data_IF_673375253166
#
_entry.id   IF_673375253166
#
_cell.length_a   1.000
_cell.length_b   1.000
_cell.length_c   1.000
_cell.angle_alpha   90.00
_cell.angle_beta   90.00
_cell.angle_gamma   90.00
#
_symmetry.space_group_name_H-M   'P 1'
#
loop_
_entity.id
_entity.type
_entity.pdbx_description
1 polymer ?
#
# COMPACT_ATOMS: atom_id res chain seq x y z
N UNK A 1 -29.48 13.76 0.60
CA UNK A 1 -28.06 12.96 1.24
C UNK A 1 -27.79 13.72 2.15
N UNK A 2 -28.18 13.13 3.42
CA UNK A 2 -27.70 13.60 4.75
C UNK A 2 -26.08 13.82 4.68
N UNK A 3 -25.49 15.18 4.47
CA UNK A 3 -24.02 15.27 4.50
C UNK A 3 -23.73 15.54 6.56
N UNK A 4 -23.13 13.89 6.42
CA UNK A 4 -22.42 13.85 7.42
C UNK A 4 -21.51 15.05 7.97
N UNK A 5 -21.21 16.07 8.49
CA UNK A 5 -20.00 17.14 8.87
C UNK A 5 -18.65 16.41 9.07
N UNK A 6 -18.07 16.35 8.00
CA UNK A 6 -16.43 16.05 7.66
C UNK A 6 -15.82 16.64 9.12
N UNK A 7 -15.54 16.12 10.00
CA UNK A 7 -15.10 16.58 10.86
C UNK A 7 -13.24 16.63 10.70
N UNK A 8 -12.73 17.67 10.39
CA UNK A 8 -11.39 18.03 10.61
C UNK A 8 -10.77 18.70 11.84
N UNK A 9 -9.88 18.12 12.54
CA UNK A 9 -8.77 18.37 13.71
C UNK A 9 -8.30 19.67 13.07
N UNK A 10 -7.27 20.05 14.62
CA UNK A 10 -6.49 20.96 14.35
C UNK A 10 -4.93 20.62 13.71
N UNK A 11 -5.02 19.87 14.20
CA UNK A 11 -3.35 18.91 13.26
C UNK A 11 -3.79 18.67 11.92
N UNK A 12 -4.56 18.11 11.31
CA UNK A 12 -5.18 17.91 10.01
C UNK A 12 -4.72 19.52 9.14
N UNK A 13 -5.36 20.72 9.82
CA UNK A 13 -4.84 22.26 9.25
C UNK A 13 -3.70 22.87 10.00
N UNK A 14 -3.20 22.34 10.68
CA UNK A 14 -2.12 22.93 10.66
C UNK A 14 -0.78 23.05 9.70
N UNK A 15 -0.60 23.81 9.25
CA UNK A 15 0.17 24.63 8.39
C UNK A 15 1.77 24.34 8.29
N UNK A 16 2.02 23.75 7.38
CA UNK A 16 3.68 23.19 7.35
C UNK A 16 4.27 23.84 6.17
N UNK A 17 5.39 23.90 6.07
CA UNK A 17 6.30 24.18 4.77
C UNK A 17 6.31 22.83 3.74
N UNK A 18 5.72 23.22 2.48
CA UNK A 18 5.42 22.82 1.37
C UNK A 18 7.03 21.59 0.89
N UNK A 19 8.49 21.40 1.47
CA UNK A 19 9.31 20.45 1.35
C UNK A 19 9.33 19.17 2.38
N UNK A 20 9.72 18.37 2.34
CA UNK A 20 9.79 17.37 3.13
C UNK A 20 9.61 17.64 4.61
N UNK A 21 9.10 16.94 5.73
CA UNK A 21 8.70 17.18 7.00
C UNK A 21 10.48 16.77 7.14
N UNK A 22 11.23 17.60 7.89
CA UNK A 22 12.59 17.01 8.75
C UNK A 22 11.99 16.14 10.13
N UNK A 23 12.29 15.05 9.77
CA UNK A 23 12.67 14.65 11.15
C UNK A 23 14.11 13.83 12.00
N UNK A 24 14.30 14.38 12.36
CA UNK A 24 15.94 13.52 13.45
C UNK A 24 15.92 12.16 12.50
N UNK A 25 16.87 11.64 12.64
CA UNK A 25 17.17 10.17 11.40
C UNK A 25 16.58 9.24 12.56
N UNK A 26 15.54 9.55 13.47
CA UNK A 26 14.97 7.82 14.49
C UNK A 26 14.30 7.44 13.30
N UNK A 27 14.58 5.66 13.48
CA UNK A 27 13.54 4.85 12.67
C UNK A 27 12.37 4.96 13.27
N UNK A 28 11.64 4.75 12.02
CA UNK A 28 10.40 4.36 12.90
C UNK A 28 10.19 3.92 13.69
N UNK A 29 8.88 3.91 14.91
CA UNK A 29 8.92 2.44 15.55
C UNK A 29 7.94 1.55 14.91
N UNK A 30 8.32 0.55 15.73
CA UNK A 30 7.29 -0.96 15.55
C UNK A 30 5.63 -0.59 15.48
N UNK A 31 5.37 -0.01 16.40
CA UNK A 31 3.99 0.44 16.24
C UNK A 31 3.58 1.56 15.11
N UNK A 32 4.38 2.58 14.66
CA UNK A 32 4.57 3.41 13.74
C UNK A 32 4.46 2.34 12.31
N UNK A 33 5.40 1.44 11.87
CA UNK A 33 5.07 0.95 10.96
C UNK A 33 3.54 -0.44 10.75
N UNK A 34 3.56 -0.73 11.96
CA UNK A 34 1.92 -1.32 12.22
C UNK A 34 1.14 -0.46 11.42
N UNK A 35 1.02 0.75 12.06
CA UNK A 35 -0.18 1.80 11.44
C UNK A 35 -0.35 2.04 10.19
N UNK A 36 0.84 2.16 9.53
CA UNK A 36 1.30 2.79 8.36
C UNK A 36 0.80 1.37 7.07
N UNK A 37 0.83 0.25 7.58
CA UNK A 37 1.27 -1.28 7.34
C UNK A 37 -0.47 -1.23 7.32
N UNK A 38 -1.52 -0.83 8.84
CA UNK A 38 -2.99 -0.84 8.23
C UNK A 38 -3.88 0.12 7.57
N UNK A 39 -2.94 1.36 7.43
CA UNK A 39 -3.42 2.33 6.79
C UNK A 39 -3.34 1.94 4.68
N UNK A 40 -2.07 1.48 4.70
CA UNK A 40 -1.55 0.18 3.79
C UNK A 40 -3.11 -0.35 3.38
N UNK A 41 -3.49 -1.63 3.46
CA UNK A 41 -4.44 -2.85 4.17
C UNK A 41 -5.80 -1.52 3.89
N UNK A 42 -5.72 -0.63 4.47
CA UNK A 42 -7.15 0.13 3.92
C UNK A 42 -7.93 0.23 2.81
N UNK A 43 -6.62 0.97 2.10
CA UNK A 43 -6.81 1.59 1.00
C UNK A 43 -7.06 0.14 -0.17
N UNK A 44 -6.99 -1.05 0.00
CA UNK A 44 -7.46 -2.09 -0.35
C UNK A 44 -8.70 -2.31 -0.50
N UNK A 45 -9.30 -2.42 1.17
CA UNK A 45 -10.35 -2.31 1.21
C UNK A 45 -11.14 -1.79 1.35
N UNK A 46 -10.94 -0.36 0.88
CA UNK A 46 -11.88 1.26 0.77
C UNK A 46 -12.54 1.45 -0.81
N UNK A 47 -11.26 0.04 -1.94
CA UNK A 47 -11.44 0.18 -3.30
C UNK A 47 -12.26 -0.83 -3.68
N UNK A 48 -12.32 -1.50 -2.63
CA UNK A 48 -13.47 -3.29 -3.01
C UNK A 48 -12.42 -3.74 -4.13
N UNK A 49 -11.62 -3.65 -4.62
CA UNK A 49 -10.61 -4.45 -5.82
C UNK A 49 -9.61 -5.25 -5.46
N UNK A 50 -9.01 -5.04 -3.90
CA UNK A 50 -7.68 -5.71 -3.84
C UNK A 50 -7.66 -6.34 -2.17
N UNK A 51 -8.74 -6.82 -1.85
CA UNK A 51 -8.97 -7.22 -0.64
C UNK A 51 -8.02 -9.32 -0.63
N UNK A 52 -7.65 -9.43 -1.57
CA UNK A 52 -6.62 -10.89 -1.56
C UNK A 52 -5.14 -10.27 -1.79
N UNK A 53 -5.17 -9.42 -2.18
CA UNK A 53 -3.62 -9.18 -2.52
C UNK A 53 -3.00 -8.56 -1.81
N UNK A 54 -3.15 -7.13 -0.73
CA UNK A 54 -2.12 -6.74 0.34
C UNK A 54 -2.16 -7.28 0.91
N UNK A 55 -1.82 -8.16 1.63
CA UNK A 55 -1.01 -9.51 2.34
C UNK A 55 0.23 -9.97 1.74
N UNK A 56 0.44 -10.03 0.54
CA UNK A 56 1.17 -10.21 -0.34
C UNK A 56 2.05 -9.78 -0.55
N UNK A 57 1.71 -8.26 -0.31
CA UNK A 57 2.70 -7.00 -0.57
C UNK A 57 3.15 -6.47 0.76
N UNK A 58 3.58 -7.10 2.24
CA UNK A 58 3.85 -6.49 3.43
C UNK A 58 5.20 -6.94 3.25
N UNK A 59 5.87 -7.63 2.49
CA UNK A 59 7.77 -7.74 2.23
C UNK A 59 8.21 -6.56 1.53
N UNK A 60 7.32 -6.13 0.17
CA UNK A 60 8.02 -5.44 -0.88
C UNK A 60 7.57 -4.12 0.01
N UNK A 61 6.09 -3.93 0.45
CA UNK A 61 6.08 -2.21 1.24
C UNK A 61 6.58 -2.11 2.46
N UNK A 62 7.31 -3.15 3.39
CA UNK A 62 8.30 -3.34 4.21
C UNK A 62 9.89 -2.75 3.48
N UNK A 63 9.93 -3.06 2.27
CA UNK A 63 11.48 -2.65 1.51
C UNK A 63 11.39 -0.96 1.11
N UNK A 64 9.92 -0.79 0.56
CA UNK A 64 9.83 0.93 -0.22
C UNK A 64 9.82 1.63 0.90
N UNK A 65 9.17 1.30 2.12
CA UNK A 65 9.85 1.87 3.75
C UNK A 65 10.88 2.05 3.97
N UNK A 66 11.71 1.00 4.08
CA UNK A 66 12.87 1.03 4.42
C UNK A 66 14.15 1.66 3.79
N UNK A 67 13.70 1.71 1.95
CA UNK A 67 14.60 2.32 1.46
C UNK A 67 14.18 3.85 1.19
N UNK A 68 12.98 4.80 1.64
CA UNK A 68 12.48 5.76 2.02
C UNK A 68 13.09 6.33 2.94
N UNK A 69 12.96 5.82 4.16
CA UNK A 69 13.61 6.13 5.59
C UNK A 69 15.29 6.12 5.83
N UNK A 70 15.83 5.09 5.03
CA UNK A 70 17.18 4.61 5.27
C UNK A 70 18.14 5.93 4.63
N UNK A 71 17.85 6.83 3.34
CA UNK A 71 18.47 7.29 3.26
C UNK A 71 18.13 8.68 3.05
N UNK A 72 18.86 10.36 2.83
CA UNK A 72 18.28 11.37 2.79
C UNK A 72 17.96 11.42 1.26
N UNK A 73 17.06 12.55 0.93
CA UNK A 73 16.12 12.81 1.59
C UNK A 73 15.11 11.77 1.99
N UNK A 74 14.90 11.82 3.82
CA UNK A 74 13.93 10.97 4.51
C UNK A 74 13.13 10.88 4.44
N UNK A 75 11.84 10.51 4.24
CA UNK A 75 10.30 10.29 4.50
C UNK A 75 9.87 10.30 6.10
N UNK A 76 10.73 9.87 6.97
CA UNK A 76 10.37 9.17 8.51
C UNK A 76 9.33 10.53 8.91
N UNK A 77 10.12 11.52 8.58
CA UNK A 77 8.70 12.88 9.06
C UNK A 77 7.31 12.71 8.27
N UNK A 78 7.32 12.85 7.28
CA UNK A 78 6.19 12.07 6.28
C UNK A 78 5.35 11.14 6.61
N UNK A 79 5.64 10.18 7.19
CA UNK A 79 5.30 9.06 7.77
C UNK A 79 4.84 8.78 9.08
N UNK A 80 5.45 9.86 10.07
CA UNK A 80 5.10 10.06 11.49
C UNK A 80 3.93 11.05 11.85
N UNK A 81 3.85 12.24 10.47
CA UNK A 81 2.86 13.13 10.41
C UNK A 81 1.66 12.06 9.71
N UNK A 82 1.39 11.48 8.86
CA UNK A 82 0.37 10.64 8.58
C UNK A 82 -0.08 9.53 10.03
N UNK A 83 0.35 9.24 10.72
CA UNK A 83 0.09 8.74 11.94
C UNK A 83 -0.68 9.59 12.78
N UNK A 84 -0.37 10.63 12.77
CA UNK A 84 -0.88 11.85 13.52
C UNK A 84 -2.35 12.33 13.12
N UNK A 85 -2.19 12.74 11.91
CA UNK A 85 -3.30 13.06 10.92
C UNK A 85 -4.61 11.71 10.78
N UNK A 86 -3.94 10.90 10.61
CA UNK A 86 -4.99 9.62 10.51
C UNK A 86 -5.73 9.67 11.98
N UNK A 87 -4.96 9.29 12.66
CA UNK A 87 -5.23 9.26 14.62
C UNK A 87 -6.16 10.10 14.72
N UNK A 88 -6.24 11.40 14.34
CA UNK A 88 -7.16 12.27 14.85
C UNK A 88 -8.69 12.54 13.65
N UNK A 89 -7.90 12.18 12.47
CA UNK A 89 -9.42 11.69 11.84
C UNK A 89 -10.44 10.29 12.62
N UNK A 90 -9.47 9.31 13.02
CA UNK A 90 -9.99 7.88 13.63
C UNK A 90 -11.20 8.71 15.00
N UNK A 91 -10.11 9.52 15.34
CA UNK A 91 -10.88 10.34 16.11
C UNK A 91 -12.39 10.83 16.01
N UNK A 92 -12.33 11.40 15.47
CA UNK A 92 -13.13 12.31 15.10
C UNK A 92 -14.53 11.80 14.60
N UNK A 93 -14.03 10.98 13.63
CA UNK A 93 -14.88 10.30 12.57
C UNK A 93 -15.51 8.89 12.41
N UNK A 94 -14.83 8.19 13.14
CA UNK A 94 -14.57 6.87 13.26
C UNK A 94 -13.84 5.94 12.28
N UNK A 95 -13.25 5.05 12.73
CA UNK A 95 -12.25 5.02 11.98
C UNK A 95 -12.91 4.24 10.11
N UNK A 96 -13.64 3.77 10.13
CA UNK A 96 -14.00 3.24 8.47
C UNK A 96 -14.21 4.26 7.85
N UNK A 97 -14.66 5.26 8.59
CA UNK A 97 -15.12 6.93 8.07
C UNK A 97 -13.72 7.44 7.50
N UNK A 98 -13.31 7.65 8.52
CA UNK A 98 -11.86 8.60 8.20
C UNK A 98 -10.90 8.05 7.07
N UNK A 99 -11.22 6.60 7.01
CA UNK A 99 -10.09 6.38 5.69
C UNK A 99 -11.01 6.39 4.48
N UNK A 100 -11.87 6.09 4.16
CA UNK A 100 -13.34 6.99 3.38
C UNK A 100 -13.31 8.26 3.12
N UNK A 101 -12.73 8.81 4.13
CA UNK A 101 -12.83 10.57 3.98
C UNK A 101 -11.50 10.93 3.53
N UNK A 102 -10.70 9.72 3.65
CA UNK A 102 -9.23 10.63 3.31
C UNK A 102 -9.05 9.78 2.20
N UNK A 103 -9.14 9.47 1.69
CA UNK A 103 -9.31 8.39 0.38
C UNK A 103 -9.77 8.90 -0.79
N UNK A 104 -11.15 9.22 -0.10
CA UNK A 104 -11.86 9.13 -1.48
C UNK A 104 -12.69 11.08 -1.73
N UNK A 105 -12.74 11.77 -0.08
CA UNK A 105 -13.54 13.00 -0.23
C UNK A 105 -12.84 14.35 -0.22
N UNK A 106 -11.25 13.79 1.21
CA UNK A 106 -10.71 15.04 0.96
C UNK A 106 -9.79 14.62 -0.48
N UNK A 107 -9.96 16.20 -1.28
CA UNK A 107 -8.82 16.14 -2.06
C UNK A 107 -7.51 16.71 -1.82
N UNK A 108 -6.79 16.77 -2.74
CA UNK A 108 -4.93 17.00 -2.95
C UNK A 108 -5.72 18.72 -3.08
N UNK A 109 -5.25 19.26 -2.88
CA UNK A 109 -4.80 20.74 -3.08
C UNK A 109 -4.38 20.78 -4.48
N UNK A 110 -4.58 21.96 -5.27
CA UNK A 110 -3.94 22.05 -6.12
C UNK A 110 -2.79 23.15 -5.72
N UNK A 111 -1.94 22.26 -5.96
CA UNK A 111 -0.22 23.56 -5.65
C UNK A 111 0.46 22.02 -4.79
N UNK A 112 1.42 22.91 -4.00
CA UNK A 112 2.68 22.41 -3.08
C UNK A 112 1.49 22.22 -1.94
N UNK A 113 1.71 20.47 -1.23
CA UNK A 113 0.80 20.48 0.03
C UNK A 113 1.31 21.77 1.33
N UNK A 114 0.89 22.41 1.93
CA UNK A 114 0.69 23.26 3.28
C UNK A 114 0.27 22.85 4.01
N UNK A 115 -0.11 21.92 4.14
CA UNK A 115 -1.05 21.25 5.70
C UNK A 115 -0.45 20.08 6.21
N UNK A 116 -0.70 19.69 7.15
CA UNK A 116 -0.75 18.15 7.65
C UNK A 116 -1.33 17.00 6.58
N UNK A 117 -2.72 17.35 6.50
CA UNK A 117 -3.10 16.38 5.51
C UNK A 117 -2.82 16.32 4.15
N UNK A 118 -2.57 18.01 3.53
CA UNK A 118 -2.20 18.01 2.39
C UNK A 118 -1.39 16.81 2.16
N UNK A 119 0.31 17.06 3.32
CA UNK A 119 1.28 16.28 3.45
C UNK A 119 1.01 15.03 3.40
N UNK A 120 0.03 14.25 4.04
CA UNK A 120 -0.06 12.89 4.30
C UNK A 120 -0.64 12.27 3.25
N UNK A 121 -1.95 13.03 2.29
CA UNK A 121 -2.24 12.81 0.82
C UNK A 121 -0.87 12.86 0.02
N UNK A 122 -0.24 13.73 -0.45
CA UNK A 122 0.77 14.11 -1.73
C UNK A 122 1.88 12.88 -1.32
N UNK A 123 1.89 12.59 -0.06
CA UNK A 123 3.98 12.37 -0.06
C UNK A 123 3.38 10.82 0.69
N UNK A 124 2.17 10.43 0.96
CA UNK A 124 2.16 8.55 2.22
C UNK A 124 1.06 7.86 1.21
N UNK A 125 -0.29 9.04 1.41
CA UNK A 125 -1.78 7.95 0.52
C UNK A 125 -1.20 7.83 -1.04
N UNK A 126 -0.78 8.72 -1.61
CA UNK A 126 -0.37 8.42 -3.32
C UNK A 126 1.02 7.31 -3.54
N UNK A 127 1.71 7.24 -2.62
CA UNK A 127 2.67 6.47 -2.76
C UNK A 127 2.10 5.17 -2.50
N UNK A 128 1.33 5.13 -1.51
CA UNK A 128 1.01 3.74 -1.18
C UNK A 128 -0.01 3.31 -2.29
N UNK A 129 -0.85 4.29 -2.54
CA UNK A 129 -1.74 4.02 -4.00
C UNK A 129 -1.04 3.43 -4.64
N UNK A 130 0.17 4.19 -5.26
CA UNK A 130 1.11 3.73 -6.58
C UNK A 130 1.45 2.46 -6.66
N UNK A 131 2.05 2.25 -5.13
CA UNK A 131 2.79 0.67 -5.34
C UNK A 131 1.61 -0.35 -4.91
N UNK A 132 0.19 -0.53 -4.65
CA UNK A 132 -0.86 -1.15 -4.55
C UNK A 132 -1.08 -1.24 -6.10
N UNK A 133 -1.33 -0.25 -7.05
CA UNK A 133 -1.77 -0.09 -8.99
C UNK A 133 -0.40 -0.98 -8.93
N UNK A 134 0.64 -0.97 -9.00
CA UNK A 134 2.01 -1.42 -9.36
C UNK A 134 2.28 -2.89 -9.27
N UNK A 135 1.87 -3.23 -8.29
CA UNK A 135 2.18 -4.62 -7.76
C UNK A 135 0.73 -5.30 -7.97
N UNK A 136 -0.49 -5.03 -7.82
CA UNK A 136 -1.62 -6.05 -8.49
C UNK A 136 -1.36 -5.83 -9.97
N UNK A 137 -0.93 -5.46 -10.56
CA UNK A 137 -1.30 -4.98 -12.22
C UNK A 137 -2.32 -5.06 -12.52
N UNK A 138 -2.77 -4.39 -13.50
CA UNK A 138 -4.00 -3.44 -14.25
C UNK A 138 -4.92 -4.74 -14.13
N UNK A 139 -4.53 -5.91 -13.71
CA UNK A 139 -5.59 -7.10 -13.73
C UNK A 139 -7.07 -7.15 -13.32
N UNK A 140 -7.23 -6.17 -11.94
CA UNK A 140 -8.37 -6.03 -11.49
C UNK A 140 -8.75 -4.67 -12.14
N UNK A 141 -8.35 -3.71 -13.09
CA UNK A 141 -8.74 -2.96 -13.72
C UNK A 141 -9.55 -3.08 -14.50
N UNK A 142 -9.32 -4.21 -15.28
CA UNK A 142 -10.03 -4.51 -16.47
C UNK A 142 -8.94 -4.68 -17.52
N UNK A 143 -7.27 -4.65 -17.61
CA UNK A 143 -6.76 -4.81 -18.19
C UNK A 143 -6.16 -6.06 -18.61
N UNK A 144 -7.25 -6.89 -19.09
CA UNK A 144 -6.87 -8.30 -20.12
C UNK A 144 -5.69 -8.04 -20.56
N UNK A 145 -4.45 -8.36 -20.52
CA UNK A 145 -3.12 -8.72 -21.16
C UNK A 145 -2.46 -7.70 -21.07
N UNK A 146 -1.87 -6.73 -20.16
CA UNK A 146 -0.92 -6.12 -19.74
C UNK A 146 0.82 -6.93 -19.69
N UNK A 147 1.13 -6.99 -21.15
CA UNK A 147 2.47 -7.59 -21.32
C UNK A 147 3.83 -7.08 -20.15
N UNK A 148 3.63 -6.48 -19.54
CA UNK A 148 4.54 -6.08 -18.49
C UNK A 148 5.13 -6.60 -17.33
N UNK A 149 4.07 -7.94 -17.01
CA UNK A 149 4.98 -8.42 -15.91
C UNK A 149 6.36 -9.21 -16.36
N UNK A 150 7.37 -8.76 -16.24
CA UNK A 150 8.51 -9.31 -16.46
C UNK A 150 8.97 -9.81 -14.90
N UNK A 151 8.26 -10.87 -14.71
CA UNK A 151 8.84 -11.96 -13.81
C UNK A 151 10.40 -12.37 -14.25
N UNK A 152 11.13 -11.55 -13.01
CA UNK A 152 12.49 -12.11 -13.67
C UNK A 152 12.45 -13.63 -13.24
N UNK A 153 12.78 -14.88 -14.30
CA UNK A 153 12.71 -15.86 -14.14
C UNK A 153 13.27 -16.16 -14.98
N UNK A 154 14.77 -16.17 -15.78
CA UNK A 154 15.23 -17.12 -16.69
C UNK A 154 14.14 -18.67 -16.58
N UNK A 155 13.96 -19.04 -17.17
CA UNK A 155 13.28 -20.50 -16.98
C UNK A 155 11.79 -20.30 -16.49
N UNK A 156 10.79 -20.71 -16.96
CA UNK A 156 10.75 -22.18 -17.81
C UNK A 156 9.58 -21.39 -19.16
N UNK A 157 10.38 -21.77 -20.56
CA UNK A 157 9.54 -21.62 -21.30
C UNK A 157 9.99 -23.11 -22.51
N UNK A 158 10.58 -24.16 -20.94
CA UNK A 158 11.29 -25.47 -21.70
C UNK A 158 10.25 -26.41 -21.57
N UNK A 159 9.66 -27.06 -22.47
CA UNK A 159 8.61 -28.03 -22.35
C UNK A 159 9.51 -29.05 -21.30
N UNK A 160 8.76 -29.81 -20.47
CA UNK A 160 9.66 -30.97 -19.84
C UNK A 160 10.31 -31.98 -20.76
N UNK A 161 11.30 -32.19 -20.65
CA UNK A 161 11.81 -33.41 -21.63
C UNK A 161 12.13 -34.90 -21.34
N UNK A 162 11.38 -35.29 -19.81
CA UNK A 162 10.88 -35.96 -19.91
C UNK A 162 9.52 -36.35 -19.26
N UNK A 163 8.30 -36.95 -19.85
CA UNK A 163 7.01 -36.88 -19.50
C UNK A 163 7.14 -38.71 -18.97
N UNK A 164 7.07 -39.20 -17.56
CA UNK A 164 7.25 -40.50 -17.07
C UNK A 164 5.80 -40.92 -18.07
N UNK A 165 6.30 -42.70 -18.68
CA UNK A 165 5.28 -43.45 -19.16
C UNK A 165 5.15 -44.44 -17.96
N UNK A 166 4.31 -44.72 -17.35
CA UNK A 166 4.58 -46.11 -16.40
C UNK A 166 4.19 -46.88 -17.34
N UNK A 167 5.10 -48.00 -17.58
CA UNK A 167 5.32 -49.31 -17.84
C UNK A 167 4.01 -49.98 -17.55
N UNK A 168 3.33 -50.82 -18.46
CA UNK A 168 2.51 -51.50 -17.98
C UNK A 168 2.91 -52.98 -17.44
N UNK A 169 4.26 -53.53 -17.01
CA UNK A 169 4.37 -54.47 -16.81
C UNK A 169 4.45 -54.39 -14.82
N UNK A 170 4.07 -53.16 -14.61
CA UNK A 170 4.89 -53.03 -12.88
C UNK A 170 3.30 -53.13 -12.32
N UNK A 171 2.12 -53.79 -13.04
CA UNK A 171 0.81 -53.67 -12.20
C UNK A 171 0.47 -55.56 -11.44
N UNK A 172 1.04 -56.04 -11.80
CA UNK A 172 1.02 -57.64 -11.46
C UNK A 172 1.73 -58.35 -10.30
N UNK A 173 2.26 -57.30 -9.78
CA UNK A 173 3.35 -57.96 -8.93
C UNK A 173 2.60 -57.34 -7.38
N UNK A 174 1.38 -57.17 -6.79
CA UNK A 174 0.44 -56.88 -5.38
C UNK A 174 -0.08 -57.71 -5.69
N UNK A 175 -0.85 -58.40 -6.57
CA UNK A 175 -1.82 -59.40 -5.89
C UNK A 175 -1.48 -60.93 -5.82
N UNK A 176 -0.92 -60.87 -4.16
CA UNK A 176 -0.73 -62.59 -3.89
C UNK A 176 -0.66 -62.65 -2.81
#
# INVERSE_FOLDING_TARGET
MNTKLMLTGDICKDIIDPGLIQSEQHPLTAAQREFLWKLFVQIGNVWENVHYESSNLKSSWLEMVAAKTNVAPSYTGEYINATYVIQELIDLNGEENAYRLLFLTYKQPEGPPTTRLAHTKAFVVNEFIIMQVMASGFKHFGGKNYHGYVKGSRYSKQDLVRVYKPDPATNNAQQS
#
